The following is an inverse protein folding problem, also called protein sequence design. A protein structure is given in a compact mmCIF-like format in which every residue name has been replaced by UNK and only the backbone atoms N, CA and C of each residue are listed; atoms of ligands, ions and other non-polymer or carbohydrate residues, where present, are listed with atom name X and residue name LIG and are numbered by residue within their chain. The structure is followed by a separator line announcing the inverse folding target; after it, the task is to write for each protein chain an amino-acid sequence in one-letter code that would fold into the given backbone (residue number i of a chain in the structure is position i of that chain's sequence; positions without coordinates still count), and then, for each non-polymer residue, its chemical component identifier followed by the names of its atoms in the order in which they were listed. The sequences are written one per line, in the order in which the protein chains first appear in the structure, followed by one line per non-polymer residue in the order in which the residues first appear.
data_IF_445580973612
#
_entry.id   IF_445580973612
#
_cell.length_a   1.000
_cell.length_b   1.000
_cell.length_c   1.000
_cell.angle_alpha   90.00
_cell.angle_beta   90.00
_cell.angle_gamma   90.00
#
_symmetry.space_group_name_H-M   'P 1'
#
loop_
_entity.id
_entity.type
_entity.pdbx_description
1 polymer ?
#
# COMPACT_ATOMS: atom_id res chain seq x y z
N UNK A 1 19.02 -17.29 -3.14
CA UNK A 1 17.73 -16.72 -3.81
C UNK A 1 16.70 -16.99 -2.91
N UNK A 2 15.56 -15.70 -2.60
CA UNK A 2 14.52 -15.78 -2.15
C UNK A 2 13.30 -16.16 -2.62
N UNK A 3 12.17 -16.66 -2.33
CA UNK A 3 10.47 -17.25 -2.88
C UNK A 3 10.08 -15.76 -3.22
N UNK A 4 9.85 -16.18 -3.98
CA UNK A 4 8.58 -14.87 -4.77
C UNK A 4 7.44 -14.25 -4.50
N UNK A 5 7.39 -15.10 -2.88
CA UNK A 5 6.35 -14.64 -2.39
C UNK A 5 6.89 -13.71 -1.29
N UNK A 6 8.09 -13.77 -1.01
CA UNK A 6 9.13 -12.94 -0.27
C UNK A 6 9.27 -11.37 -0.85
N UNK A 7 8.58 -10.25 0.55
CA UNK A 7 8.93 -8.91 -0.20
C UNK A 7 9.92 -8.51 0.59
N UNK A 8 11.14 -8.08 -0.49
CA UNK A 8 12.55 -7.61 -0.04
C UNK A 8 12.32 -6.34 -0.25
N UNK A 9 13.03 -5.83 0.97
CA UNK A 9 12.98 -4.47 0.93
C UNK A 9 13.76 -3.60 0.60
N UNK A 10 14.74 -4.92 -0.58
CA UNK A 10 16.26 -3.51 -1.54
C UNK A 10 14.83 -3.89 -3.15
N UNK A 11 13.66 -4.54 -3.25
CA UNK A 11 12.83 -4.33 -4.26
C UNK A 11 11.08 -3.97 -4.10
N UNK A 12 10.80 -3.68 -2.90
CA UNK A 12 9.35 -3.00 -2.29
C UNK A 12 9.56 -1.64 -2.84
N UNK A 13 8.48 -1.32 -3.22
CA UNK A 13 7.68 0.32 -3.19
C UNK A 13 6.20 -0.26 -2.33
N UNK A 14 6.53 0.62 -1.68
CA UNK A 14 4.84 0.96 -0.67
C UNK A 14 3.91 1.76 -1.59
N UNK A 15 2.98 1.50 -1.62
CA UNK A 15 1.79 2.01 -2.77
C UNK A 15 0.76 2.40 -1.52
N UNK A 16 0.28 3.35 -1.41
CA UNK A 16 -0.90 3.56 -0.54
C UNK A 16 -1.62 4.59 -1.67
N UNK A 17 -3.11 4.14 -1.20
CA UNK A 17 -4.19 3.74 -2.52
C UNK A 17 -5.02 4.75 -1.71
N UNK A 18 -5.29 6.26 -1.92
CA UNK A 18 -6.59 6.77 -1.37
C UNK A 18 -6.84 7.09 -0.53
N UNK A 19 -6.16 6.75 0.69
CA UNK A 19 -6.33 7.16 2.05
C UNK A 19 -6.78 8.61 2.22
N UNK A 20 -8.13 8.99 1.86
CA UNK A 20 -8.06 10.27 1.79
C UNK A 20 -9.53 10.78 3.13
N UNK A 21 -9.40 11.98 3.39
CA UNK A 21 -10.51 12.21 4.96
C UNK A 21 -11.67 11.64 4.67
N UNK A 22 -12.76 12.07 3.38
CA UNK A 22 -13.95 12.26 3.16
C UNK A 22 -14.72 10.83 3.32
N UNK A 23 -13.52 9.41 2.94
CA UNK A 23 -14.18 8.75 2.88
C UNK A 23 -13.78 7.87 4.02
N UNK A 24 -13.41 8.00 5.11
CA UNK A 24 -13.47 7.82 6.53
C UNK A 24 -14.67 7.41 7.32
N UNK A 25 -15.81 8.36 7.08
CA UNK A 25 -16.87 8.68 7.40
C UNK A 25 -17.88 7.44 6.83
N UNK A 26 -17.29 7.11 5.82
CA UNK A 26 -17.97 5.50 5.77
C UNK A 26 -17.25 4.21 5.65
N UNK A 27 -15.93 3.66 6.34
CA UNK A 27 -15.46 2.80 6.82
C UNK A 27 -15.12 3.04 7.97
N UNK A 28 -15.75 2.31 9.10
CA UNK A 28 -16.10 2.59 10.18
C UNK A 28 -14.32 1.42 11.25
N UNK A 29 -14.13 0.88 9.95
CA UNK A 29 -12.75 0.38 10.64
C UNK A 29 -11.68 1.52 10.03
N UNK A 30 -11.72 2.29 9.77
CA UNK A 30 -10.82 3.18 9.38
C UNK A 30 -9.47 3.96 10.51
N UNK A 31 -9.78 3.29 11.43
CA UNK A 31 -8.64 3.97 12.29
C UNK A 31 -7.88 2.53 12.67
N UNK A 32 -8.34 1.64 12.62
CA UNK A 32 -7.30 0.18 12.70
C UNK A 32 -6.40 0.07 11.67
N UNK A 33 -7.54 0.51 10.32
CA UNK A 33 -6.41 0.16 8.87
C UNK A 33 -5.28 1.22 8.99
N UNK A 34 -5.95 2.44 9.36
CA UNK A 34 -4.72 3.47 9.50
C UNK A 34 -3.61 3.53 10.34
N UNK A 35 -3.91 2.75 11.32
CA UNK A 35 -2.74 1.77 12.30
C UNK A 35 -2.25 0.44 11.45
N UNK A 36 -2.60 0.16 10.84
CA UNK A 36 -1.80 -0.92 10.13
C UNK A 36 -0.47 0.09 8.92
N UNK A 37 -1.17 1.19 8.45
CA UNK A 37 -0.65 1.72 7.39
C UNK A 37 0.46 2.53 7.91
N UNK A 38 0.59 3.27 9.30
CA UNK A 38 1.00 3.62 9.78
C UNK A 38 2.54 2.58 10.10
N UNK A 39 2.23 1.54 10.75
CA UNK A 39 2.69 0.52 10.70
C UNK A 39 3.90 -0.04 9.49
N UNK A 40 3.37 -0.07 8.50
CA UNK A 40 4.24 -0.17 7.46
C UNK A 40 4.71 1.16 6.92
N UNK A 41 4.49 2.41 7.07
CA UNK A 41 4.86 3.67 6.35
C UNK A 41 6.07 3.35 7.22
N UNK A 42 6.27 3.35 8.95
CA UNK A 42 7.22 3.62 9.63
C UNK A 42 8.41 2.32 9.37
N UNK A 43 7.76 1.38 9.08
CA UNK A 43 8.57 -0.06 8.57
C UNK A 43 9.51 0.34 7.42
N UNK A 44 8.79 1.12 6.61
CA UNK A 44 9.52 1.83 5.33
C UNK A 44 10.86 2.13 5.56
N UNK A 45 9.94 3.01 6.13
CA UNK A 45 11.38 4.69 6.39
C UNK A 45 12.64 3.74 6.96
N UNK A 46 12.06 3.12 7.96
CA UNK A 46 13.56 2.46 8.87
C UNK A 46 14.44 1.45 7.66
N UNK A 47 13.38 0.84 6.61
CA UNK A 47 14.17 0.36 5.45
C UNK A 47 14.47 0.81 3.87
N UNK A 48 14.02 2.27 4.19
CA UNK A 48 14.57 3.04 3.03
C UNK A 48 13.82 2.09 2.04
N UNK A 49 12.49 1.86 2.31
CA UNK A 49 12.00 1.74 0.89
C UNK A 49 11.24 2.39 0.77
N UNK A 50 10.95 3.18 -0.89
CA UNK A 50 10.27 4.62 -1.33
C UNK A 50 9.22 3.95 -0.63
N UNK A 51 7.84 5.18 -0.86
CA UNK A 51 6.79 5.41 -0.43
C UNK A 51 6.04 6.29 -1.68
N UNK A 52 4.81 5.66 -2.55
CA UNK A 52 4.22 6.61 -3.17
C UNK A 52 2.83 6.77 -2.92
N UNK A 53 1.84 7.71 -3.09
CA UNK A 53 0.66 7.72 -2.43
C UNK A 53 -0.27 8.69 -4.18
N UNK A 54 -1.70 8.05 -3.71
CA UNK A 54 -2.58 8.39 -5.09
C UNK A 54 -3.74 9.07 -4.27
N UNK A 55 -4.16 10.24 -5.08
CA UNK A 55 -5.50 10.73 -4.69
C UNK A 55 -6.18 11.18 -5.48
N UNK A 56 -7.63 10.23 -4.87
CA UNK A 56 -8.73 10.62 -5.87
C UNK A 56 -9.51 11.75 -6.04
N UNK A 57 -9.63 12.66 -6.90
CA UNK A 57 -10.80 13.63 -6.84
C UNK A 57 -10.31 15.06 -5.54
N UNK A 58 -8.99 15.30 -4.89
CA UNK A 58 -8.94 15.68 -4.37
C UNK A 58 -9.97 16.59 -3.67
N UNK A 59 -10.68 17.81 -4.78
CA UNK A 59 -11.65 18.40 -4.46
C UNK A 59 -12.69 18.18 -4.31
N UNK A 60 -13.58 16.90 -4.33
CA UNK A 60 -13.98 16.05 -3.62
C UNK A 60 -14.35 15.15 -2.57
N UNK A 61 -13.35 14.58 -2.59
CA UNK A 61 -12.47 13.67 -1.39
C UNK A 61 -12.15 13.87 -0.47
N UNK A 62 -10.73 15.51 -0.23
CA UNK A 62 -9.83 15.84 0.48
C UNK A 62 -8.63 15.26 0.11
N UNK A 63 -7.76 15.88 1.03
CA UNK A 63 -6.45 15.06 0.92
C UNK A 63 -6.20 13.99 2.00
N UNK A 64 -5.23 13.03 1.79
CA UNK A 64 -4.73 12.32 2.47
C UNK A 64 -4.45 12.39 3.90
N UNK A 65 -4.79 11.76 4.62
CA UNK A 65 -4.84 12.03 6.18
C UNK A 65 -3.45 12.36 6.83
N UNK A 66 -3.29 13.59 6.99
CA UNK A 66 -2.30 14.27 7.72
C UNK A 66 -1.13 13.25 8.33
N UNK A 67 -1.94 11.93 9.53
CA UNK A 67 -1.15 11.36 10.93
C UNK A 67 -0.81 10.26 9.43
N UNK A 68 -0.80 9.66 8.35
CA UNK A 68 -0.23 9.15 7.87
C UNK A 68 0.61 9.61 6.92
N UNK A 69 0.86 10.68 6.48
CA UNK A 69 1.78 11.96 6.03
C UNK A 69 2.92 12.00 6.91
N UNK A 70 2.75 12.33 8.28
CA UNK A 70 3.79 13.00 9.42
C UNK A 70 4.83 11.66 9.74
N UNK A 71 4.17 10.54 9.35
CA UNK A 71 5.09 9.53 9.37
C UNK A 71 6.42 9.44 8.76
N UNK A 72 5.75 9.96 7.40
CA UNK A 72 7.20 10.07 6.56
C UNK A 72 7.81 11.12 6.48
N UNK A 73 9.40 11.43 6.50
CA UNK A 73 10.50 11.99 6.04
C UNK A 73 11.23 11.60 5.70
N UNK A 74 11.63 12.41 4.26
CA UNK A 74 10.92 14.05 3.83
C UNK A 74 9.30 13.21 3.24
N UNK A 75 7.90 14.21 3.21
CA UNK A 75 7.18 13.72 2.76
C UNK A 75 6.96 12.83 1.02
N UNK A 76 6.76 11.56 1.47
CA UNK A 76 6.31 10.91 0.30
C UNK A 76 5.39 12.08 -1.05
N UNK A 77 5.92 11.13 -2.46
CA UNK A 77 5.35 11.88 -3.69
C UNK A 77 3.75 11.30 -3.13
N UNK A 78 2.69 12.47 -4.01
CA UNK A 78 1.71 12.50 -4.00
C UNK A 78 0.81 12.19 -5.55
N UNK A 79 -0.03 11.53 -5.98
CA UNK A 79 0.32 11.35 -7.73
C UNK A 79 -1.87 11.48 -7.78
N UNK A 80 -2.02 12.57 -8.35
CA UNK A 80 -3.54 12.91 -7.84
C UNK A 80 -4.00 12.26 -9.52
N UNK A 81 -5.50 11.91 -9.17
CA UNK A 81 -6.25 10.84 -10.75
C UNK A 81 -7.53 11.26 -10.20
N UNK A 82 -7.93 10.73 -11.46
CA UNK A 82 -9.41 10.95 -11.53
C UNK A 82 -9.83 8.96 -12.36
N UNK A 83 -9.30 8.70 -12.71
CA UNK A 83 -9.37 7.36 -13.56
C UNK A 83 -9.39 6.58 -11.77
N UNK A 84 -10.09 5.62 -11.78
CA UNK A 84 -10.39 4.58 -10.88
C UNK A 84 -9.00 3.68 -10.41
N UNK A 85 -8.65 3.24 -11.64
CA UNK A 85 -7.22 2.89 -11.47
C UNK A 85 -6.16 3.70 -11.85
N UNK A 86 -5.09 3.62 -11.09
CA UNK A 86 -4.11 5.25 -11.72
C UNK A 86 -3.70 4.92 -12.82
N UNK A 87 -3.33 3.73 -13.15
CA UNK A 87 -2.65 3.27 -14.30
C UNK A 87 -3.25 3.30 -15.67
N UNK A 88 -4.68 4.16 -15.96
CA UNK A 88 -4.85 4.37 -16.69
C UNK A 88 -5.03 6.20 -16.63
N UNK A 89 -4.12 7.46 -15.68
CA UNK A 89 -4.04 8.46 -15.63
C UNK A 89 -2.09 8.41 -16.54
N UNK A 90 -2.43 9.41 -17.51
CA UNK A 90 -1.09 9.40 -18.02
C UNK A 90 0.18 9.59 -16.97
N UNK A 91 1.33 9.61 -17.33
CA UNK A 91 2.91 9.14 -16.22
C UNK A 91 2.69 8.36 -15.01
N UNK A 92 1.23 7.56 -14.84
CA UNK A 92 1.77 7.16 -13.50
C UNK A 92 2.20 5.76 -13.02
N UNK A 93 2.10 4.94 -14.66
CA UNK A 93 2.86 4.01 -14.98
C UNK A 93 4.53 4.25 -14.52
N UNK A 94 4.65 5.67 -15.41
CA UNK A 94 6.27 5.67 -15.83
C UNK A 94 6.64 5.68 -14.67
N UNK A 95 5.80 6.88 -13.10
CA UNK A 95 6.56 7.20 -12.38
C UNK A 95 6.55 6.34 -11.20
N UNK A 96 5.69 4.86 -11.29
CA UNK A 96 5.84 3.57 -10.94
C UNK A 96 7.56 3.04 -11.23
N UNK A 97 7.72 2.48 -12.45
CA UNK A 97 8.50 2.28 -13.01
C UNK A 97 9.99 2.80 -12.78
N UNK A 98 9.73 4.54 -12.67
CA UNK A 98 11.07 5.24 -12.36
C UNK A 98 11.64 4.82 -10.93
N UNK A 99 10.95 4.25 -10.18
CA UNK A 99 11.88 3.58 -8.67
C UNK A 99 12.34 2.26 -8.78
N UNK A 100 12.46 1.94 -9.89
CA UNK A 100 13.31 0.47 -10.31
C UNK A 100 12.81 -0.98 -9.19
N UNK A 101 11.45 -1.04 -8.37
CA UNK A 101 11.22 -1.42 -7.65
C UNK A 101 10.23 -2.55 -8.54
N UNK A 102 10.26 -3.75 -8.54
CA UNK A 102 9.35 -4.69 -8.69
C UNK A 102 8.21 -5.34 -8.11
N UNK A 103 8.61 -5.39 -6.84
CA UNK A 103 7.63 -5.76 -5.72
C UNK A 103 6.33 -4.23 -5.45
N UNK A 104 5.19 -4.09 -4.95
CA UNK A 104 4.56 -3.56 -4.89
C UNK A 104 3.66 -3.64 -3.77
N UNK A 105 3.77 -3.70 -2.71
CA UNK A 105 2.98 -3.82 -1.59
C UNK A 105 2.34 -2.63 -1.48
N UNK A 106 0.56 -2.89 -1.48
CA UNK A 106 -0.11 -2.38 -1.83
C UNK A 106 -0.98 -2.28 -0.33
N UNK A 107 -1.37 -0.95 -0.33
CA UNK A 107 -2.35 -0.61 1.24
C UNK A 107 -3.82 0.66 0.63
N UNK A 108 -4.44 1.08 1.55
CA UNK A 108 -5.55 1.75 1.10
C UNK A 108 -6.78 1.18 1.00
N UNK A 109 -7.30 2.59 -0.03
CA UNK A 109 -8.99 2.22 -0.15
C UNK A 109 -9.52 2.99 -1.67
N UNK A 110 -10.52 2.41 -2.09
CA UNK A 110 -11.62 1.35 -1.46
C UNK A 110 -10.57 0.37 -2.28
N UNK A 111 -10.87 -1.18 -1.86
CA UNK A 111 -10.19 -2.10 -1.99
C UNK A 111 -11.00 -2.85 -2.89
N UNK A 112 -12.21 -2.74 -3.11
CA UNK A 112 -13.12 -3.27 -4.80
C UNK A 112 -13.42 -2.26 -6.12
N UNK A 113 -12.86 -1.29 -5.57
CA UNK A 113 -12.32 0.02 -6.60
C UNK A 113 -11.49 0.72 -7.18
N UNK A 114 -10.34 1.36 -6.13
CA UNK A 114 -9.58 2.15 -7.07
C UNK A 114 -8.53 0.96 -6.46
N UNK A 115 -8.06 0.61 -5.40
CA UNK A 115 -7.21 -1.07 -5.27
C UNK A 115 -7.08 -2.10 -6.23
N UNK A 116 -8.38 -2.60 -6.57
CA UNK A 116 -8.85 -3.77 -7.63
C UNK A 116 -7.88 -3.19 -8.77
N UNK A 117 -8.82 -1.95 -9.48
CA UNK A 117 -8.38 -1.73 -10.70
C UNK A 117 -6.88 -1.58 -11.03
N UNK A 118 -6.68 -0.79 -9.98
CA UNK A 118 -4.81 -0.13 -9.87
C UNK A 118 -3.98 -1.60 -9.73
N UNK A 119 -4.45 -2.74 -8.88
CA UNK A 119 -3.35 -4.11 -8.69
C UNK A 119 -3.81 -4.92 -10.39
N UNK A 120 -4.87 -4.85 -11.00
CA UNK A 120 -5.08 -5.25 -11.98
C UNK A 120 -4.16 -5.07 -12.96
N UNK A 121 -4.51 -3.63 -13.29
CA UNK A 121 -3.26 -2.92 -14.43
C UNK A 121 -1.68 -3.13 -13.90
N UNK A 122 -1.40 -2.95 -12.66
CA UNK A 122 -0.56 -2.91 -12.83
C UNK A 122 0.22 -4.65 -12.76
N UNK A 123 -0.50 -5.73 -12.30
CA UNK A 123 -0.22 -7.08 -12.63
C UNK A 123 -0.17 -7.63 -14.19
N UNK A 124 -0.95 -6.61 -14.79
CA UNK A 124 -0.83 -6.73 -16.56
C UNK A 124 0.40 -5.84 -16.88
N UNK A 125 0.65 -5.09 -16.02
CA UNK A 125 2.10 -3.98 -16.65
C UNK A 125 3.48 -5.24 -16.10
N UNK A 126 3.43 -6.00 -15.70
CA UNK A 126 4.61 -6.75 -15.08
C UNK A 126 4.65 -6.79 -13.32
N UNK A 127 4.46 -6.23 -13.01
CA UNK A 127 4.54 -5.96 -11.60
C UNK A 127 4.09 -6.89 -10.62
N UNK A 128 5.08 -7.24 -9.55
CA UNK A 128 4.53 -8.39 -8.19
C UNK A 128 3.74 -7.40 -7.61
N UNK A 129 2.86 -7.82 -7.56
CA UNK A 129 1.51 -7.10 -5.83
C UNK A 129 1.37 -8.00 -5.27
N UNK A 130 1.77 -7.20 -4.07
CA UNK A 130 1.51 -7.87 -2.40
C UNK A 130 0.45 -6.92 -1.89
N UNK A 131 -0.89 -7.86 -2.22
CA UNK A 131 -1.73 -7.01 -1.13
C UNK A 131 -2.44 -7.10 0.30
N UNK A 132 -2.04 -6.09 1.39
CA UNK A 132 -1.99 -6.08 2.34
C UNK A 132 -3.36 -6.22 2.90
N UNK A 133 -4.13 -7.33 2.97
CA UNK A 133 -5.27 -7.28 3.82
C UNK A 133 -6.02 -6.78 4.94
N UNK A 134 -4.82 -6.64 5.74
CA UNK A 134 -5.10 -5.92 7.08
C UNK A 134 -5.46 -4.02 6.86
N UNK A 135 -4.69 -4.09 5.92
CA UNK A 135 -4.08 -2.57 5.66
C UNK A 135 -5.05 -1.85 4.50
N UNK A 136 -6.11 -2.78 3.89
CA UNK A 136 -6.72 -2.28 3.05
C UNK A 136 -8.43 -2.50 3.50
N UNK A 137 -9.19 -1.55 2.63
CA UNK A 137 -10.77 -1.11 3.26
C UNK A 137 -11.75 -0.73 2.19
N UNK A 138 -13.71 -1.63 2.71
CA UNK A 138 -14.48 -0.68 1.37
C UNK A 138 -15.18 -0.14 2.82
N UNK A 139 -16.48 0.62 2.09
CA UNK A 139 -17.36 0.92 2.77
C UNK A 139 -18.17 -0.27 3.18
N UNK A 140 -18.65 -1.14 2.54
CA UNK A 140 -18.67 -2.69 2.20
C UNK A 140 -17.55 -3.67 2.66
N UNK A 141 -17.84 -4.82 4.23
CA UNK A 141 -16.76 -5.63 4.00
C UNK A 141 -17.06 -6.80 3.10
N UNK A 142 -18.19 -7.10 2.50
CA UNK A 142 -18.27 -8.16 1.10
C UNK A 142 -18.17 -7.86 0.42
N UNK A 143 -17.48 -6.67 -0.19
CA UNK A 143 -16.99 -5.38 -1.18
C UNK A 143 -15.44 -6.08 -1.53
N UNK A 144 -15.19 -5.46 -0.12
CA UNK A 144 -13.44 -5.74 0.36
C UNK A 144 -13.21 -7.00 -0.04
N UNK A 145 -13.97 -8.15 0.44
CA UNK A 145 -13.84 -9.50 0.61
C UNK A 145 -13.46 -10.49 -0.97
N UNK A 146 -14.91 -9.84 -1.62
CA UNK A 146 -14.41 -10.14 -3.02
C UNK A 146 -13.40 -9.70 -3.76
N UNK A 147 -13.56 -8.43 -3.51
CA UNK A 147 -11.86 -7.74 -4.26
C UNK A 147 -10.76 -8.40 -4.14
N UNK A 148 -10.55 -8.81 -2.18
CA UNK A 148 -9.37 -9.86 -2.10
C UNK A 148 -9.45 -11.07 -3.26
N UNK A 149 -10.31 -11.51 -3.13
CA UNK A 149 -10.29 -13.02 -3.58
C UNK A 149 -9.94 -12.68 -5.00
N UNK A 150 -10.76 -12.05 -5.91
CA UNK A 150 -10.30 -11.21 -7.29
C UNK A 150 -9.32 -11.24 -7.36
N UNK A 151 -8.11 -10.37 -6.64
CA UNK A 151 -6.93 -9.96 -6.76
C UNK A 151 -6.22 -10.87 -6.33
N UNK A 152 -6.53 -12.21 -5.70
CA UNK A 152 -5.75 -13.48 -5.45
C UNK A 152 -5.67 -14.56 -6.62
N UNK A 153 -7.20 -14.39 -7.51
CA UNK A 153 -6.77 -14.94 -8.60
C UNK A 153 -6.60 -14.30 -10.17
N UNK A 154 -6.20 -13.28 -9.78
CA UNK A 154 -5.45 -12.42 -11.28
C UNK A 154 -3.64 -12.78 -10.28
N UNK A 155 -3.53 -13.46 -9.32
CA UNK A 155 -2.22 -13.15 -9.62
C UNK A 155 -1.22 -12.32 -8.24
N UNK A 156 -2.37 -11.79 -7.54
CA UNK A 156 -1.89 -11.22 -6.57
C UNK A 156 -1.23 -11.73 -5.65
N UNK A 157 -0.32 -11.23 -4.33
CA UNK A 157 -0.05 -12.01 -2.91
C UNK A 157 -0.63 -11.65 -2.10
N UNK A 158 -1.84 -12.01 -1.55
CA UNK A 158 -2.56 -11.76 -0.37
C UNK A 158 -1.97 -12.04 0.84
N UNK A 159 -1.65 -11.02 1.59
CA UNK A 159 -0.34 -10.99 2.78
C UNK A 159 -1.44 -10.14 4.02
N UNK A 160 -0.17 -10.06 5.05
CA UNK A 160 -0.79 -8.90 6.01
C UNK A 160 0.47 -8.23 6.27
N UNK A 161 -0.01 -7.23 7.15
CA UNK A 161 1.59 -6.12 7.93
C UNK A 161 2.17 -6.16 8.49
N UNK A 162 1.88 -7.44 9.18
CA UNK A 162 3.01 -8.17 9.89
C UNK A 162 3.85 -8.93 9.46
N UNK A 163 3.55 -9.95 8.39
CA UNK A 163 3.98 -10.88 7.42
C UNK A 163 5.07 -9.80 6.48
N UNK A 164 4.76 -8.48 6.26
CA UNK A 164 5.75 -7.97 5.32
C UNK A 164 6.43 -7.25 6.30
N UNK A 165 6.54 -6.90 7.32
CA UNK A 165 7.37 -5.96 8.09
C UNK A 165 8.52 -7.15 8.25
N UNK A 166 8.12 -8.50 8.73
CA UNK A 166 9.34 -9.46 9.17
C UNK A 166 9.93 -9.93 7.78
N UNK A 167 9.48 -9.86 6.88
CA UNK A 167 9.61 -9.96 5.66
C UNK A 167 11.01 -9.04 4.66
N UNK A 168 10.59 -8.10 4.60
CA UNK A 168 11.36 -6.40 4.67
C UNK A 168 12.22 -6.87 5.84
N UNK A 169 12.29 -6.80 7.29
CA UNK A 169 13.65 -7.04 8.08
C UNK A 169 14.24 -8.14 7.95
N UNK A 170 14.21 -9.31 7.62
CA UNK A 170 14.62 -10.80 7.02
C UNK A 170 15.79 -11.52 7.71
N UNK A 171 16.37 -10.74 8.44
CA UNK A 171 17.15 -11.28 9.94
C UNK A 171 16.87 -10.36 11.31
N UNK A 172 16.78 -11.41 12.46
CA UNK A 172 16.16 -11.18 14.03
C UNK A 172 17.91 -10.08 14.11
N UNK A 173 17.51 -9.83 15.77
CA UNK A 173 18.65 -9.56 16.42
C UNK A 173 19.65 -8.45 15.74
N UNK A 174 18.96 -7.45 14.99
CA UNK A 174 19.93 -6.48 14.44
C UNK A 174 19.35 -5.09 14.95
N UNK A 175 20.08 -4.00 14.93
CA UNK A 175 19.61 -2.38 15.70
C UNK A 175 18.24 -2.02 14.93
N UNK A 176 18.15 -2.66 13.67
CA UNK A 176 17.20 -2.03 13.19
C UNK A 176 16.13 -2.85 13.00
N UNK A 177 15.97 -4.23 13.18
CA UNK A 177 15.07 -4.64 13.77
C UNK A 177 14.70 -4.88 15.25
N UNK A 178 15.25 -4.47 16.17
CA UNK A 178 15.00 -3.44 17.70
C UNK A 178 14.20 -2.35 17.33
N UNK A 179 14.36 -1.56 16.45
CA UNK A 179 13.37 -0.32 15.98
C UNK A 179 12.09 -1.02 15.16
N UNK A 180 11.89 -2.07 14.58
CA UNK A 180 10.95 -2.51 14.06
C UNK A 180 10.16 -2.85 15.18
N UNK A 181 10.68 -3.92 16.20
CA UNK A 181 10.14 -4.54 17.68
C UNK A 181 8.88 -3.50 18.37
N UNK A 182 9.16 -1.98 18.10
CA UNK A 182 8.12 -0.72 18.77
C UNK A 182 7.73 -0.40 18.04
N UNK A 183 7.43 -1.06 16.56
CA UNK A 183 6.00 -0.72 15.38
C UNK A 183 5.27 -2.01 15.64
N UNK A 184 6.00 -3.03 15.78
CA UNK A 184 4.98 -4.16 15.44
C UNK A 184 3.95 -4.65 16.51
N UNK A 185 4.66 -4.42 17.81
CA UNK A 185 4.27 -4.56 19.09
C UNK A 185 2.85 -4.01 19.62
#
# INVERSE_FOLDING_TARGET
MRHRYTAESTKSLLLIIDFQQKMLKAIPSWQEIAGKVSQLTRSAQIHEIPVLLTEQYTKGLGATLPEILREIQPPPPVFQKEHFSACLEPEFLGMVRSYARPQLVVVGMETHVCVLQTCLDLLHAGFQVQLVADAVASRATRNRDIAIELLRQAGALITSTEIVIFQWSCRANTDTFRRILHIVR
#
